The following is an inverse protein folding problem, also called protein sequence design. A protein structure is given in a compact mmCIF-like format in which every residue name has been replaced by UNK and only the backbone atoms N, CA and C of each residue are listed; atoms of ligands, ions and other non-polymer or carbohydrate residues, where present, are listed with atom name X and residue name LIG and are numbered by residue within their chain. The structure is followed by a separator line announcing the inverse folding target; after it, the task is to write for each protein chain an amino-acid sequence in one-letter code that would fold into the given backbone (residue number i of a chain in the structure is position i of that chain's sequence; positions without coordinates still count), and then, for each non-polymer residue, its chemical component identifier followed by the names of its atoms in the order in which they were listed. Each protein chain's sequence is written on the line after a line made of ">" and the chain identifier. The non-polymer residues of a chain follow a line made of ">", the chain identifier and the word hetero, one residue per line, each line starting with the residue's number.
data_IF_116728773492
#
_entry.id   IF_116728773492
#
_cell.length_a   1.000
_cell.length_b   1.000
_cell.length_c   1.000
_cell.angle_alpha   90.00
_cell.angle_beta   90.00
_cell.angle_gamma   90.00
#
_symmetry.space_group_name_H-M   'P 1'
#
loop_
_entity.id
_entity.type
_entity.pdbx_description
1 polymer ?
#
# COMPACT_ATOMS: atom_id res chain seq x y z
N UNK A 1 9.28 -15.63 22.84
CA UNK A 1 8.59 -16.15 21.92
C UNK A 1 9.25 -17.36 21.82
N UNK A 2 10.31 -18.17 21.83
CA UNK A 2 10.95 -19.00 21.32
C UNK A 2 10.80 -19.97 22.51
N UNK A 3 10.39 -19.83 23.40
CA UNK A 3 10.49 -20.73 24.88
C UNK A 3 8.55 -21.34 24.88
N UNK A 4 8.40 -20.11 24.49
CA UNK A 4 6.68 -19.95 24.36
C UNK A 4 6.13 -21.20 23.14
N UNK A 5 6.94 -20.97 22.18
CA UNK A 5 6.93 -22.26 21.28
C UNK A 5 6.90 -23.54 21.32
N UNK A 6 8.74 -23.37 21.85
CA UNK A 6 8.64 -25.17 22.25
C UNK A 6 7.44 -25.43 22.92
N UNK A 7 7.35 -24.28 24.59
CA UNK A 7 6.16 -25.32 25.45
C UNK A 7 4.68 -25.61 24.68
N UNK A 8 4.80 -25.46 23.21
CA UNK A 8 3.05 -25.46 22.97
C UNK A 8 2.36 -24.27 23.03
N UNK A 9 2.57 -23.05 23.74
CA UNK A 9 1.82 -21.96 24.17
C UNK A 9 1.52 -21.15 22.74
N UNK A 10 0.53 -20.55 22.33
CA UNK A 10 0.35 -19.51 21.36
C UNK A 10 1.10 -18.39 21.70
N UNK A 11 1.92 -17.66 20.53
CA UNK A 11 2.69 -16.44 21.53
C UNK A 11 2.85 -16.27 19.73
N UNK A 12 2.92 -14.60 19.63
CA UNK A 12 3.22 -13.60 18.63
C UNK A 12 4.28 -12.74 19.19
N UNK A 13 5.27 -12.65 18.02
CA UNK A 13 6.67 -12.00 17.57
C UNK A 13 6.66 -11.14 16.49
N UNK A 14 6.94 -9.47 17.21
CA UNK A 14 7.02 -8.45 15.79
C UNK A 14 8.03 -8.26 16.04
N UNK A 15 8.63 -8.17 15.12
CA UNK A 15 10.04 -7.79 13.97
C UNK A 15 10.00 -6.84 13.35
N UNK A 16 11.11 -5.57 13.61
CA UNK A 16 11.59 -5.02 12.56
C UNK A 16 12.81 -5.42 11.58
N UNK A 17 12.71 -5.84 10.47
CA UNK A 17 13.87 -6.13 9.14
C UNK A 17 14.26 -5.14 8.72
N UNK A 18 13.80 -4.08 8.62
CA UNK A 18 14.27 -2.98 8.33
C UNK A 18 13.55 -1.44 8.54
N UNK A 19 13.59 -0.21 7.95
CA UNK A 19 12.51 0.88 8.65
C UNK A 19 11.25 0.73 8.00
N UNK A 20 10.94 -0.02 7.56
CA UNK A 20 9.99 0.10 6.68
C UNK A 20 9.21 -1.25 6.60
N UNK A 21 10.02 -2.38 7.47
CA UNK A 21 9.42 -4.03 6.54
C UNK A 21 9.32 -4.61 8.46
N UNK A 22 8.20 -5.01 8.78
CA UNK A 22 8.01 -5.16 9.76
C UNK A 22 7.50 -6.61 9.61
N UNK A 23 8.07 -8.17 10.49
CA UNK A 23 7.56 -9.27 10.13
C UNK A 23 6.70 -9.51 11.36
N UNK A 24 5.39 -10.24 11.28
CA UNK A 24 4.54 -10.19 12.15
C UNK A 24 4.78 -12.45 12.45
N UNK A 25 5.12 -12.56 13.32
CA UNK A 25 5.26 -14.35 13.53
C UNK A 25 4.29 -15.00 14.57
N UNK A 26 3.20 -15.73 14.42
CA UNK A 26 2.45 -16.19 15.59
C UNK A 26 3.35 -18.22 15.64
N UNK A 27 3.19 -18.12 16.50
CA UNK A 27 3.29 -19.84 16.86
C UNK A 27 2.23 -20.65 17.22
N UNK A 28 2.04 -21.86 17.51
CA UNK A 28 1.27 -23.00 17.59
C UNK A 28 -0.19 -22.96 17.23
N UNK A 29 -0.24 -22.27 15.80
CA UNK A 29 -1.89 -22.25 15.64
C UNK A 29 -2.42 -24.15 15.52
N UNK A 30 -3.45 -23.99 15.93
CA UNK A 30 -4.01 -25.61 16.09
C UNK A 30 -4.74 -25.63 14.40
N UNK A 31 -5.06 -26.91 14.55
CA UNK A 31 -6.00 -27.44 13.13
C UNK A 31 -6.95 -26.71 12.96
N UNK A 32 -7.61 -25.60 11.73
CA UNK A 32 -8.58 -25.20 11.99
C UNK A 32 -9.20 -23.77 12.82
N UNK A 33 -7.78 -23.67 13.32
CA UNK A 33 -8.02 -22.36 14.04
C UNK A 33 -7.93 -21.47 13.16
N UNK A 34 -8.60 -20.14 13.50
CA UNK A 34 -8.84 -18.70 13.35
C UNK A 34 -7.58 -17.86 13.58
N UNK A 35 -6.33 -17.36 13.04
CA UNK A 35 -5.58 -15.87 13.80
C UNK A 35 -6.22 -14.62 13.11
N UNK A 36 -6.69 -14.04 14.02
CA UNK A 36 -7.29 -12.32 13.44
C UNK A 36 -5.97 -11.02 14.10
N UNK A 37 -4.86 -11.02 12.93
CA UNK A 37 -4.05 -9.71 13.31
C UNK A 37 -4.23 -8.72 13.02
N UNK A 38 -5.03 -8.09 14.34
CA UNK A 38 -5.48 -6.08 13.73
C UNK A 38 -3.81 -5.39 13.72
N UNK A 39 -4.01 -4.60 13.41
CA UNK A 39 -2.53 -3.79 12.62
C UNK A 39 -3.60 -2.11 12.39
N UNK A 40 -3.25 -1.35 13.15
CA UNK A 40 -3.36 0.59 13.18
C UNK A 40 -2.04 1.18 13.18
N UNK A 41 -2.02 2.37 12.11
CA UNK A 41 -1.59 2.92 12.44
C UNK A 41 -2.17 4.65 11.44
N UNK A 42 -1.16 5.69 11.61
CA UNK A 42 -1.18 6.86 11.17
C UNK A 42 -0.45 7.45 10.00
N UNK A 43 -1.11 7.95 9.52
CA UNK A 43 -0.36 8.50 8.07
C UNK A 43 -0.68 10.00 7.68
N UNK A 44 0.18 11.05 7.43
CA UNK A 44 -0.12 12.68 6.88
C UNK A 44 -0.26 12.38 5.29
N UNK A 45 -1.58 12.32 5.03
CA UNK A 45 -2.03 12.64 3.71
C UNK A 45 -1.65 13.75 2.64
N UNK A 46 -0.64 13.88 1.90
CA UNK A 46 -0.43 15.21 1.31
C UNK A 46 -1.10 15.79 0.04
N UNK A 47 -0.91 16.87 -0.11
CA UNK A 47 -1.90 17.17 -0.86
C UNK A 47 -0.46 17.19 -2.00
N UNK A 48 -0.73 17.06 -3.55
CA UNK A 48 0.07 17.87 -4.40
C UNK A 48 -0.79 18.78 -5.97
N UNK A 49 -0.71 19.58 -5.96
CA UNK A 49 -1.50 20.09 -7.14
C UNK A 49 -2.90 19.82 -6.97
N UNK A 50 -3.58 20.71 -5.59
CA UNK A 50 -4.67 20.23 -5.31
C UNK A 50 -5.04 19.14 -5.54
N UNK A 51 -4.51 18.01 -5.85
CA UNK A 51 -5.01 16.61 -5.52
C UNK A 51 -4.16 16.03 -4.24
N UNK A 52 -5.12 15.30 -3.26
CA UNK A 52 -5.29 14.36 -2.59
C UNK A 52 -5.09 13.09 -2.34
N UNK A 53 -3.93 12.25 -1.96
CA UNK A 53 -3.55 11.23 -2.51
C UNK A 53 -3.48 10.14 -0.98
N UNK A 54 -4.35 9.36 -0.89
CA UNK A 54 -4.56 8.09 -0.42
C UNK A 54 -3.69 7.11 -1.02
N UNK A 55 -2.33 6.18 -0.62
CA UNK A 55 -2.12 4.75 -1.26
C UNK A 55 -1.46 4.03 0.09
N UNK A 56 -2.79 2.84 -0.30
CA UNK A 56 -2.44 1.67 0.52
C UNK A 56 -1.81 0.71 -0.06
N UNK A 57 -0.51 0.32 0.37
CA UNK A 57 0.31 -0.86 -0.86
C UNK A 57 0.05 -2.10 0.30
N UNK A 58 -0.62 -3.01 -1.33
CA UNK A 58 -0.90 -4.33 -1.17
C UNK A 58 -0.02 -5.45 -1.33
N UNK A 59 0.59 -4.65 -2.55
CA UNK A 59 1.77 -6.00 -2.38
C UNK A 59 2.87 -5.71 -2.41
N UNK A 60 3.26 -6.46 -1.99
CA UNK A 60 5.48 -6.37 -1.77
C UNK A 60 5.96 -6.94 -2.81
N UNK A 61 6.39 -6.07 -3.44
CA UNK A 61 7.02 -6.85 -4.67
C UNK A 61 8.94 -7.20 -4.09
N UNK A 62 8.98 -8.54 -4.53
CA UNK A 62 10.49 -8.75 -4.29
C UNK A 62 11.76 -7.69 -5.07
N UNK A 63 12.03 -7.47 -4.02
CA UNK A 63 13.80 -6.90 -4.14
C UNK A 63 14.54 -7.28 -5.12
N UNK A 64 15.24 -6.58 -5.64
CA UNK A 64 16.02 -7.22 -6.77
C UNK A 64 17.85 -7.93 -6.45
N UNK A 65 17.60 -9.00 -6.29
CA UNK A 65 18.23 -10.05 -5.67
C UNK A 65 19.20 -10.54 -6.99
N UNK A 66 20.51 -10.08 -7.19
CA UNK A 66 21.63 -10.74 -7.91
C UNK A 66 21.93 -12.46 -7.91
N UNK A 67 21.39 -13.13 -6.71
CA UNK A 67 21.32 -14.57 -6.65
C UNK A 67 20.22 -14.99 -7.99
N UNK A 68 20.22 -15.95 -8.40
CA UNK A 68 19.85 -16.85 -9.48
C UNK A 68 18.38 -16.95 -8.81
N UNK A 69 17.57 -16.93 -9.23
CA UNK A 69 15.91 -17.60 -8.47
C UNK A 69 16.26 -18.93 -8.94
N UNK A 70 15.78 -19.44 -7.88
CA UNK A 70 15.99 -20.83 -7.85
C UNK A 70 14.67 -22.01 -8.21
N UNK A 71 13.38 -21.19 -7.65
CA UNK A 71 12.15 -21.67 -7.80
C UNK A 71 11.45 -20.59 -7.54
N UNK A 72 10.73 -20.66 -8.76
CA UNK A 72 9.29 -20.21 -8.26
C UNK A 72 8.31 -20.83 -7.39
N UNK A 73 7.61 -19.95 -6.35
CA UNK A 73 7.15 -20.65 -5.36
C UNK A 73 6.34 -21.38 -6.09
N UNK A 74 5.96 -23.03 -6.13
CA UNK A 74 5.36 -24.29 -5.66
C UNK A 74 5.38 -23.81 -3.92
N UNK A 75 3.77 -23.44 -3.41
CA UNK A 75 3.49 -23.83 -1.95
C UNK A 75 4.24 -24.91 -1.31
N UNK A 76 5.60 -25.13 -1.17
CA UNK A 76 6.18 -26.05 -0.50
C UNK A 76 5.53 -25.97 0.84
N UNK A 77 5.00 -27.04 1.72
CA UNK A 77 4.54 -27.13 2.90
C UNK A 77 5.52 -25.97 4.16
N UNK A 78 6.55 -25.70 3.98
CA UNK A 78 8.25 -25.04 4.30
C UNK A 78 7.51 -23.30 4.22
N UNK A 79 6.92 -23.42 3.02
CA UNK A 79 6.68 -21.61 2.73
C UNK A 79 7.75 -21.02 2.44
N UNK A 80 8.57 -21.62 1.84
CA UNK A 80 9.92 -20.54 1.38
C UNK A 80 9.66 -20.43 -0.28
N UNK A 81 9.64 -19.45 -0.53
CA UNK A 81 9.38 -18.81 -2.01
C UNK A 81 10.53 -18.53 -2.87
N UNK A 82 11.69 -18.75 -2.08
CA UNK A 82 13.19 -17.88 -2.91
C UNK A 82 13.96 -19.13 -2.10
N UNK A 83 14.45 -19.90 -3.01
CA UNK A 83 15.60 -20.87 -2.67
C UNK A 83 16.77 -20.17 -2.41
N UNK A 84 17.29 -19.60 -0.59
CA UNK A 84 18.74 -18.96 -0.26
C UNK A 84 19.73 -20.36 -0.93
N UNK A 85 20.80 -19.54 -2.37
CA UNK A 85 22.01 -20.47 -2.45
C UNK A 85 23.02 -20.10 -1.62
N UNK A 86 23.61 -20.82 -1.33
CA UNK A 86 25.01 -21.17 -0.40
C UNK A 86 26.09 -19.77 -0.55
N UNK A 87 25.70 -18.62 -1.87
CA UNK A 87 26.55 -17.67 -2.14
C UNK A 87 25.40 -16.48 -2.02
N UNK A 88 24.39 -16.38 -1.52
CA UNK A 88 23.49 -15.36 -1.17
C UNK A 88 24.51 -14.56 -0.94
N UNK A 89 24.25 -13.49 -1.64
CA UNK A 89 25.08 -11.62 -0.91
C UNK A 89 23.86 -11.08 -0.02
N UNK A 90 22.29 -11.54 0.04
CA UNK A 90 21.09 -11.49 1.39
C UNK A 90 21.34 -12.13 1.76
N UNK A 91 21.68 -12.52 3.38
CA UNK A 91 21.55 -13.62 4.22
C UNK A 91 20.37 -13.67 4.86
N UNK A 92 19.65 -12.57 4.60
CA UNK A 92 18.80 -12.62 5.77
C UNK A 92 17.25 -12.66 4.37
N UNK A 93 17.75 -12.61 3.37
CA UNK A 93 16.59 -12.51 2.14
C UNK A 93 15.07 -13.34 2.40
N UNK A 94 14.91 -14.70 3.42
CA UNK A 94 13.91 -15.30 3.41
C UNK A 94 12.94 -14.57 4.71
N UNK A 95 13.55 -13.57 5.05
CA UNK A 95 12.86 -12.73 6.12
C UNK A 95 12.62 -11.22 5.66
N UNK A 96 12.94 -10.94 4.38
CA UNK A 96 12.71 -9.55 3.96
C UNK A 96 12.01 -10.13 2.71
N UNK A 97 11.38 -10.80 1.95
CA UNK A 97 11.32 -11.76 0.82
C UNK A 97 9.98 -12.22 0.86
N UNK A 98 8.60 -11.90 0.86
CA UNK A 98 7.19 -12.51 0.78
C UNK A 98 7.54 -13.37 -0.22
N UNK A 99 7.15 -14.29 -0.08
CA UNK A 99 6.26 -15.52 -1.25
C UNK A 99 5.70 -15.11 -2.11
N UNK A 100 5.92 -14.93 -3.74
CA UNK A 100 5.37 -14.57 -4.85
C UNK A 100 4.78 -15.86 -5.84
N UNK A 101 2.96 -15.78 -5.61
CA UNK A 101 2.53 -16.94 -6.27
C UNK A 101 2.87 -16.43 -7.78
N UNK A 102 2.83 -17.78 -8.51
CA UNK A 102 2.30 -17.18 -9.89
C UNK A 102 1.11 -17.13 -10.32
N UNK A 103 0.42 -16.25 -11.05
CA UNK A 103 -0.97 -16.25 -11.37
C UNK A 103 -1.77 -16.97 -12.16
N UNK A 104 -0.52 -17.50 -12.94
CA UNK A 104 -0.54 -18.88 -14.49
C UNK A 104 -1.14 -20.06 -13.35
N UNK A 105 0.06 -20.27 -12.29
CA UNK A 105 -0.36 -21.70 -11.84
C UNK A 105 -1.39 -21.82 -10.79
N UNK A 106 -2.15 -20.37 -10.08
CA UNK A 106 -2.49 -20.49 -9.51
C UNK A 106 -3.97 -19.70 -9.15
N UNK A 107 -4.69 -19.92 -8.63
CA UNK A 107 -6.05 -18.88 -8.39
C UNK A 107 -5.85 -17.80 -7.33
N UNK A 108 -5.77 -16.56 -7.19
CA UNK A 108 -5.92 -15.60 -6.66
C UNK A 108 -6.18 -15.87 -4.60
N UNK A 109 -5.39 -16.11 -3.68
CA UNK A 109 -5.35 -16.80 -2.44
C UNK A 109 -5.52 -15.43 -1.42
N UNK A 110 -5.96 -14.40 -1.88
CA UNK A 110 -5.45 -12.90 -0.59
C UNK A 110 -6.11 -12.26 -1.40
N UNK A 111 -7.58 -12.61 -0.68
CA UNK A 111 -8.96 -11.78 -0.88
C UNK A 111 -8.91 -10.16 -0.23
N UNK A 112 -8.90 -8.75 -0.38
CA UNK A 112 -9.12 -8.19 0.46
C UNK A 112 -10.38 -7.57 0.07
N UNK A 113 -10.69 -6.75 1.33
CA UNK A 113 -12.16 -5.71 1.35
C UNK A 113 -11.23 -4.35 1.73
N UNK A 114 -11.67 -3.39 1.01
CA UNK A 114 -11.37 -2.47 1.43
C UNK A 114 -12.55 -1.28 1.44
N UNK A 115 -12.92 -0.74 3.11
CA UNK A 115 -13.86 0.58 2.94
C UNK A 115 -13.03 2.08 3.58
N UNK A 116 -12.99 2.88 2.92
CA UNK A 116 -12.61 3.99 3.33
C UNK A 116 -13.76 4.83 3.66
N UNK A 117 -13.96 5.76 4.70
CA UNK A 117 -14.63 6.58 5.49
C UNK A 117 -14.03 8.01 5.08
N UNK A 118 -13.94 8.63 4.12
CA UNK A 118 -13.76 9.66 3.66
C UNK A 118 -14.04 11.13 3.83
N UNK A 119 -13.60 11.40 5.03
CA UNK A 119 -13.65 12.66 6.20
C UNK A 119 -12.78 14.02 5.34
N UNK A 120 -13.15 14.94 4.08
CA UNK A 120 -12.20 15.73 3.99
C UNK A 120 -12.43 17.20 4.86
N UNK A 121 -13.61 17.18 5.19
CA UNK A 121 -13.55 18.70 5.68
C UNK A 121 -13.68 20.34 5.22
N UNK A 122 -13.88 19.69 3.93
CA UNK A 122 -14.23 20.79 2.93
C UNK A 122 -15.12 19.93 1.76
N UNK A 123 -15.93 20.36 1.07
CA UNK A 123 -16.91 20.12 -0.15
C UNK A 123 -15.79 19.46 -1.32
N UNK A 124 -16.50 18.06 -1.53
CA UNK A 124 -15.71 17.05 -2.25
C UNK A 124 -15.93 17.18 -3.68
N UNK A 125 -14.93 17.40 -4.51
CA UNK A 125 -14.78 17.53 -5.56
C UNK A 125 -15.01 16.05 -6.73
N UNK A 126 -13.99 15.92 -7.27
CA UNK A 126 -13.76 14.21 -8.13
C UNK A 126 -12.96 13.23 -6.95
N UNK A 127 -14.01 12.44 -7.16
CA UNK A 127 -12.90 11.22 -6.03
C UNK A 127 -12.82 10.29 -6.98
N UNK A 128 -11.99 9.53 -7.35
CA UNK A 128 -11.29 8.64 -7.80
C UNK A 128 -10.70 7.46 -7.53
N UNK A 129 -10.91 5.98 -7.65
CA UNK A 129 -10.10 5.16 -7.51
C UNK A 129 -9.08 4.56 -8.81
N UNK A 130 -7.54 4.31 -8.44
CA UNK A 130 -6.85 4.36 -10.06
C UNK A 130 -6.62 2.74 -10.59
N UNK A 131 -6.93 1.93 -9.66
CA UNK A 131 -6.68 0.59 -9.87
C UNK A 131 -7.44 -0.48 -9.04
N UNK A 132 -8.81 0.24 -8.50
CA UNK A 132 -9.56 -0.81 -8.49
C UNK A 132 -11.08 0.05 -8.78
N UNK A 133 -12.09 -0.94 -9.07
CA UNK A 133 -13.54 -0.16 -9.83
C UNK A 133 -14.55 -0.56 -7.85
N UNK A 134 -14.61 0.69 -7.60
CA UNK A 134 -15.08 1.22 -6.06
C UNK A 134 -16.76 1.66 -6.05
N UNK A 135 -17.54 1.07 -5.18
CA UNK A 135 -18.83 1.75 -5.03
C UNK A 135 -18.66 3.44 -4.19
N UNK A 136 -18.92 4.24 -4.42
CA UNK A 136 -18.62 5.54 -3.46
C UNK A 136 -20.21 5.68 -3.14
N UNK A 137 -20.83 5.34 -1.65
CA UNK A 137 -22.28 6.38 -1.53
C UNK A 137 -21.86 7.39 -0.40
N UNK A 138 -22.18 8.97 -0.97
CA UNK A 138 -22.52 10.25 -0.45
C UNK A 138 -23.05 10.04 0.84
N UNK A 139 -22.26 10.71 1.73
CA UNK A 139 -22.58 10.94 3.03
C UNK A 139 -22.64 12.36 3.76
N UNK A 140 -22.82 13.36 2.76
CA UNK A 140 -22.55 14.75 2.54
C UNK A 140 -21.89 15.27 1.61
N UNK A 141 -21.52 16.77 1.90
CA UNK A 141 -20.97 16.75 1.02
C UNK A 141 -19.31 16.73 1.04
N UNK A 142 -18.74 16.96 2.20
CA UNK A 142 -17.74 16.71 2.91
C UNK A 142 -17.17 14.83 3.15
N UNK A 143 -18.04 14.01 3.04
CA UNK A 143 -18.05 12.71 3.01
C UNK A 143 -18.52 12.06 2.39
N UNK A 144 -17.60 10.97 2.23
CA UNK A 144 -18.35 9.42 1.32
C UNK A 144 -17.40 8.29 2.06
N UNK A 145 -18.45 7.31 1.73
CA UNK A 145 -17.66 5.94 2.09
C UNK A 145 -17.89 5.17 0.85
N UNK A 146 -15.88 5.01 0.40
CA UNK A 146 -16.28 3.93 -0.52
C UNK A 146 -15.75 2.87 -0.63
N UNK A 147 -16.14 1.94 -0.92
CA UNK A 147 -15.79 0.51 -0.84
C UNK A 147 -15.41 0.01 -2.64
N UNK A 148 -14.92 -1.75 -2.70
CA UNK A 148 -14.55 -2.22 -3.30
C UNK A 148 -15.72 -2.49 -4.09
N UNK A 149 -15.81 -2.71 -5.10
CA UNK A 149 -17.25 -3.21 -5.83
C UNK A 149 -17.32 -4.28 -6.11
N UNK A 150 -16.58 -5.58 -6.14
CA UNK A 150 -16.95 -6.31 -6.22
C UNK A 150 -16.10 -7.31 -4.80
N UNK A 151 -16.62 -8.07 -4.05
CA UNK A 151 -16.12 -8.90 -3.45
C UNK A 151 -14.94 -10.10 -4.20
N UNK A 152 -14.07 -10.59 -3.09
CA UNK A 152 -13.16 -11.28 -3.15
C UNK A 152 -11.72 -10.73 -3.83
N UNK A 153 -11.29 -9.51 -4.44
CA UNK A 153 -10.22 -8.74 -5.43
C UNK A 153 -9.20 -9.10 -4.64
N UNK A 154 -8.40 -10.22 -5.40
CA UNK A 154 -6.95 -10.37 -4.91
C UNK A 154 -5.94 -9.31 -4.40
N UNK A 155 -5.43 -9.04 -3.53
CA UNK A 155 -4.60 -8.41 -3.14
C UNK A 155 -3.47 -8.13 -4.35
N UNK A 156 -3.14 -7.82 -5.45
CA UNK A 156 -2.46 -7.87 -6.56
C UNK A 156 -1.74 -6.50 -7.06
N UNK A 157 -2.59 -5.39 -6.48
CA UNK A 157 -2.12 -4.35 -6.83
C UNK A 157 -2.13 -3.44 -5.44
N UNK A 158 -1.53 -2.19 -5.41
CA UNK A 158 -1.92 -1.11 -4.47
C UNK A 158 -3.34 -0.28 -4.70
N UNK A 159 -4.01 -0.14 -3.30
CA UNK A 159 -4.95 0.83 -3.91
C UNK A 159 -4.63 1.88 -3.48
N UNK A 160 -4.96 3.24 -5.09
CA UNK A 160 -5.18 4.51 -4.75
C UNK A 160 -6.39 5.21 -4.88
N UNK A 161 -6.34 5.99 -3.79
CA UNK A 161 -7.62 7.12 -4.26
C UNK A 161 -7.23 8.09 -4.07
N UNK A 162 -7.62 8.89 -4.70
CA UNK A 162 -7.30 10.44 -4.83
C UNK A 162 -9.12 10.98 -4.87
N UNK A 163 -8.61 12.53 -4.15
CA UNK A 163 -9.46 13.22 -4.48
C UNK A 163 -9.15 15.35 -4.37
N UNK A 164 -10.69 15.33 -4.73
CA UNK A 164 -9.83 17.27 -5.00
C UNK A 164 -10.85 17.85 -4.20
N UNK A 165 -10.68 19.29 -3.78
CA UNK A 165 -11.92 19.73 -3.28
C UNK A 165 -13.01 20.51 -4.57
N UNK A 166 -14.06 20.66 -4.41
CA UNK A 166 -14.84 21.67 -5.10
C UNK A 166 -14.43 23.10 -5.23
N UNK A 167 -14.31 23.08 -6.49
CA UNK A 167 -14.05 24.54 -7.16
C UNK A 167 -12.85 25.14 -7.39
N UNK A 168 -12.63 26.87 -7.32
CA UNK A 168 -11.13 27.42 -7.37
C UNK A 168 -10.90 27.95 -6.17
N UNK A 169 -11.90 28.24 -5.07
CA UNK A 169 -11.77 28.84 -4.00
C UNK A 169 -10.92 28.51 -3.36
N UNK A 170 -10.20 29.02 -1.91
CA UNK A 170 -9.77 28.57 -0.91
C UNK A 170 -10.68 27.69 -0.09
N UNK A 171 -10.84 26.66 0.46
CA UNK A 171 -11.44 25.60 1.07
C UNK A 171 -10.96 25.77 2.55
N UNK A 172 -11.89 25.55 3.38
CA UNK A 172 -11.26 25.23 4.94
C UNK A 172 -11.59 24.37 6.30
N UNK A 173 -11.06 23.24 6.25
CA UNK A 173 -11.78 22.29 6.88
C UNK A 173 -11.60 22.41 8.32
N UNK A 174 -12.29 22.41 9.24
CA UNK A 174 -12.35 22.05 10.71
C UNK A 174 -12.40 20.89 11.36
N UNK A 175 -11.55 20.07 12.16
CA UNK A 175 -11.93 18.76 12.47
C UNK A 175 -12.11 18.86 14.17
N UNK A 176 -12.68 18.11 14.98
CA UNK A 176 -12.65 18.20 16.50
C UNK A 176 -12.20 17.05 16.98
N UNK A 177 -11.78 16.73 17.98
CA UNK A 177 -11.35 15.51 18.44
C UNK A 177 -11.38 16.02 19.97
N UNK A 178 -11.69 15.01 20.96
CA UNK A 178 -11.70 14.76 21.74
C UNK A 178 -11.12 13.24 22.88
N UNK A 179 -10.10 13.37 23.32
CA UNK A 179 -9.22 13.10 24.00
C UNK A 179 -8.96 13.09 25.45
N UNK A 180 -9.31 12.40 26.30
CA UNK A 180 -9.61 12.11 27.75
C UNK A 180 -9.91 13.69 28.46
N UNK A 181 -11.03 13.93 28.26
CA UNK A 181 -12.14 15.16 28.22
C UNK A 181 -11.52 16.02 28.11
N UNK A 182 -10.59 16.56 26.86
CA UNK A 182 -9.75 17.47 26.11
C UNK A 182 -10.39 17.72 24.82
N UNK A 183 -10.65 18.57 24.54
CA UNK A 183 -11.03 19.02 22.87
C UNK A 183 -9.62 19.84 21.79
N UNK A 184 -9.68 18.79 20.89
CA UNK A 184 -8.45 19.31 20.23
C UNK A 184 -9.05 19.70 18.56
N UNK A 185 -8.67 20.99 18.23
CA UNK A 185 -9.09 21.46 17.14
C UNK A 185 -7.71 21.35 15.64
N UNK A 186 -8.44 20.72 14.76
CA UNK A 186 -7.51 20.92 13.77
C UNK A 186 -8.08 21.55 12.38
N UNK A 187 -7.46 22.84 11.96
CA UNK A 187 -8.07 23.65 10.74
C UNK A 187 -6.70 23.06 10.08
N UNK A 188 -7.09 22.87 8.88
CA UNK A 188 -6.79 22.82 7.64
C UNK A 188 -7.29 23.76 6.54
N UNK A 189 -6.66 24.49 5.59
CA UNK A 189 -6.53 25.43 4.39
C UNK A 189 -5.90 24.91 3.82
N UNK A 190 -7.06 24.52 2.39
CA UNK A 190 -6.62 24.15 1.04
C UNK A 190 -6.09 25.68 0.18
N UNK A 191 -5.05 25.90 -0.14
CA UNK A 191 -5.31 27.00 -1.04
C UNK A 191 -5.97 26.67 -2.31
N UNK A 192 -6.36 28.70 -2.82
CA UNK A 192 -6.90 27.92 -4.21
C UNK A 192 -6.22 27.05 -5.32
N UNK A 193 -6.55 26.65 -6.07
CA UNK A 193 -5.72 26.42 -7.38
C UNK A 193 -5.46 27.20 -8.16
N UNK A 194 -4.07 27.76 -8.44
CA UNK A 194 -3.86 28.88 -9.18
C UNK A 194 -3.36 27.81 -10.15
N UNK A 195 -4.58 28.79 -11.29
CA UNK A 195 -4.88 28.41 -12.97
C UNK A 195 -3.31 29.13 -12.99
N UNK A 196 -2.65 28.39 -13.84
CA UNK A 196 -0.99 28.53 -14.22
C UNK A 196 -1.40 29.63 -15.54
N UNK A 197 -1.14 31.05 -14.51
CA UNK A 197 -1.38 32.26 -15.13
C UNK A 197 -0.35 32.57 -16.04
N UNK A 198 0.95 32.41 -16.19
CA UNK A 198 2.50 32.40 -16.46
C UNK A 198 2.48 31.78 -17.42
N UNK A 199 3.09 32.16 -19.09
CA UNK A 199 3.21 31.45 -20.23
C UNK A 199 4.20 30.52 -19.86
N UNK A 200 4.16 28.96 -20.09
CA UNK A 200 5.29 27.77 -19.51
C UNK A 200 6.67 28.81 -20.02
N UNK A 201 7.40 28.65 -19.32
CA UNK A 201 8.73 29.13 -19.59
C UNK A 201 9.19 27.00 -20.48
N UNK A 202 10.03 27.74 -21.64
CA UNK A 202 10.54 26.55 -21.87
C UNK A 202 10.87 25.56 -21.17
N UNK A 203 11.10 24.50 -21.17
CA UNK A 203 11.35 23.64 -20.09
C UNK A 203 12.45 22.43 -20.77
N UNK A 204 13.39 22.26 -20.66
CA UNK A 204 14.39 21.00 -20.81
C UNK A 204 14.34 19.92 -19.85
N UNK A 205 13.64 18.68 -20.47
CA UNK A 205 13.08 17.86 -19.73
C UNK A 205 14.33 16.51 -19.63
N UNK A 206 15.34 16.28 -19.04
CA UNK A 206 16.43 14.88 -18.80
C UNK A 206 15.68 13.75 -18.39
N UNK A 207 15.51 12.53 -18.96
CA UNK A 207 15.16 11.46 -18.42
C UNK A 207 16.66 10.77 -18.20
N UNK A 208 16.31 10.12 -17.48
CA UNK A 208 17.07 9.34 -16.70
C UNK A 208 16.79 7.99 -16.66
N UNK A 209 17.10 7.11 -17.24
CA UNK A 209 16.31 5.64 -16.81
C UNK A 209 17.28 4.55 -16.77
N UNK A 210 17.23 3.62 -15.51
CA UNK A 210 18.01 2.86 -15.24
C UNK A 210 17.91 1.59 -15.95
N UNK A 211 19.40 1.36 -16.72
CA UNK A 211 19.08 0.08 -17.77
C UNK A 211 20.68 -1.12 -16.62
N UNK A 212 20.16 -1.00 -15.42
CA UNK A 212 20.33 -2.78 -15.03
C UNK A 212 19.92 -3.51 -15.48
N UNK A 213 20.48 -4.92 -14.84
CA UNK A 213 20.07 -5.93 -15.36
C UNK A 213 18.76 -6.29 -14.96
N UNK A 214 18.27 -5.71 -13.96
CA UNK A 214 16.50 -5.73 -13.19
C UNK A 214 15.90 -5.41 -14.06
N UNK A 215 16.08 -4.72 -14.84
CA UNK A 215 15.08 -3.77 -16.12
C UNK A 215 14.96 -4.49 -17.01
N UNK A 216 15.81 -5.96 -17.13
CA UNK A 216 15.72 -6.49 -18.45
C UNK A 216 13.81 -6.84 -18.77
N UNK A 217 13.47 -7.20 -19.88
CA UNK A 217 12.02 -7.58 -20.52
C UNK A 217 11.38 -6.79 -20.40
N UNK A 218 9.93 -7.14 -19.51
CA UNK A 218 8.75 -6.19 -19.51
C UNK A 218 9.12 -4.63 -18.75
N UNK A 219 9.78 -4.87 -18.06
CA UNK A 219 10.17 -3.70 -17.09
C UNK A 219 10.54 -2.65 -17.79
N UNK A 220 11.64 -2.88 -19.00
CA UNK A 220 12.52 -1.61 -19.86
C UNK A 220 11.19 -0.75 -20.71
N UNK A 221 10.37 -2.55 -21.43
CA UNK A 221 9.18 -1.96 -22.16
C UNK A 221 8.56 -0.93 -21.48
N UNK A 222 7.86 -1.30 -20.23
CA UNK A 222 7.22 -0.22 -19.29
C UNK A 222 7.45 0.83 -19.31
N UNK A 223 8.97 1.07 -19.41
CA UNK A 223 9.46 2.30 -18.85
C UNK A 223 9.79 2.93 -20.21
N UNK A 224 9.91 2.74 -21.09
CA UNK A 224 9.87 3.40 -22.52
C UNK A 224 8.63 3.76 -22.97
N UNK A 225 7.43 2.53 -22.64
CA UNK A 225 6.00 3.20 -22.84
C UNK A 225 5.41 4.27 -22.30
N UNK A 226 6.66 4.88 -20.70
CA UNK A 226 6.01 5.67 -20.27
C UNK A 226 6.72 7.35 -20.17
N UNK A 227 7.54 6.94 -21.33
CA UNK A 227 8.32 8.33 -21.63
C UNK A 227 7.55 8.78 -23.02
#
# INVERSE_FOLDING_TARGET
>A
YEDAKRAGQTASLLEQERPNLFTNSVANIGPNETVVVQIEYQESIKQSAGTFTLRLPLVVAPRYNPAPIIQSVDFNADGSGYGATVNDPVPDRDRIEPPVLDPRKHAPVNPVTITVALNAGFTLGKVKSHFHVVKAEDKGEQSRVITLAAADIPADKDFELTWTAKGTAPQVGLFKETINGKDYLLATVTPPSVAAVAPAMPRESIFVIDNSGSMDGPSMVQAKDAL
#
